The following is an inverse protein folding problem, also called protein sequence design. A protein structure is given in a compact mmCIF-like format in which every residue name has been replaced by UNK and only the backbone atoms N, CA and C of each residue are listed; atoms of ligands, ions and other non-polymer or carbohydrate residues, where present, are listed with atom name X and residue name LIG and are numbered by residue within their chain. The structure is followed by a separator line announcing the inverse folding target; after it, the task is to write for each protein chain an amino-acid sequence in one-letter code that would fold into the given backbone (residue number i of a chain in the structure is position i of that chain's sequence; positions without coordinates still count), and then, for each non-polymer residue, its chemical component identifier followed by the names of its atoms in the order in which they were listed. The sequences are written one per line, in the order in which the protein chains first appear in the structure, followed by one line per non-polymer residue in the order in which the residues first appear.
data_IF_280423191696
#
_entry.id   IF_280423191696
#
_cell.length_a   1.000
_cell.length_b   1.000
_cell.length_c   1.000
_cell.angle_alpha   90.00
_cell.angle_beta   90.00
_cell.angle_gamma   90.00
#
_symmetry.space_group_name_H-M   'P 1'
#
loop_
_entity.id
_entity.type
_entity.pdbx_description
1 polymer ?
#
# COMPACT_ATOMS: atom_id res chain seq x y z
N UNK A 1 -3.75 -15.08 -19.46
CA UNK A 1 -2.43 -14.41 -20.25
C UNK A 1 -2.67 -15.10 -21.62
N UNK A 2 -2.04 -16.37 -21.83
CA UNK A 2 -2.13 -16.67 -23.37
C UNK A 2 -3.46 -16.64 -24.15
N UNK A 3 -4.95 -16.50 -23.71
CA UNK A 3 -5.47 -16.06 -24.57
C UNK A 3 -5.50 -15.24 -25.25
N UNK A 4 -5.14 -13.62 -24.33
CA UNK A 4 -5.19 -12.51 -24.93
C UNK A 4 -3.73 -12.58 -26.01
N UNK A 5 -3.28 -13.07 -25.84
CA UNK A 5 -1.64 -13.45 -26.67
C UNK A 5 -2.26 -14.34 -28.02
N UNK A 6 -2.62 -14.86 -27.42
CA UNK A 6 -3.62 -15.65 -29.27
C UNK A 6 -4.69 -14.99 -30.07
N UNK A 7 -4.94 -13.74 -29.33
CA UNK A 7 -6.07 -12.47 -29.91
C UNK A 7 -4.92 -11.42 -30.26
N UNK A 8 -3.99 -11.34 -30.39
CA UNK A 8 -2.60 -10.62 -30.62
C UNK A 8 -2.47 -9.07 -29.77
N UNK A 9 -2.79 -9.40 -28.75
CA UNK A 9 -2.71 -8.31 -27.64
C UNK A 9 -1.04 -8.81 -27.31
N UNK A 10 0.19 -7.48 -27.39
CA UNK A 10 1.31 -7.96 -27.07
C UNK A 10 1.38 -7.95 -25.35
N UNK A 11 1.09 -6.55 -24.89
CA UNK A 11 1.03 -6.52 -23.11
C UNK A 11 0.07 -6.99 -22.64
N UNK A 12 0.39 -7.92 -21.42
CA UNK A 12 -1.26 -8.43 -21.24
C UNK A 12 0.16 -8.21 -19.53
N UNK A 13 -0.79 -7.89 -18.25
CA UNK A 13 -0.55 -7.40 -17.11
C UNK A 13 -1.43 -8.15 -15.99
N UNK A 14 -1.12 -9.12 -15.35
CA UNK A 14 -2.39 -9.88 -14.60
C UNK A 14 -2.22 -9.85 -13.03
N UNK A 15 -3.13 -9.69 -12.18
CA UNK A 15 -2.69 -9.80 -11.14
C UNK A 15 -3.78 -10.18 -10.11
N UNK A 16 -3.88 -10.63 -9.56
CA UNK A 16 -5.78 -10.82 -7.81
C UNK A 16 -5.32 -10.19 -7.28
N UNK A 17 -6.54 -9.68 -6.75
CA UNK A 17 -7.29 -9.63 -5.66
C UNK A 17 -7.82 -10.48 -4.80
N UNK A 18 -8.02 -10.77 -3.56
CA UNK A 18 -8.91 -11.22 -2.35
C UNK A 18 -9.51 -10.24 -1.75
N UNK A 19 -8.77 -9.74 -0.92
CA UNK A 19 -9.79 -9.02 0.21
C UNK A 19 -9.71 -7.90 0.24
N UNK A 20 -10.81 -7.27 0.55
CA UNK A 20 -10.94 -5.58 0.84
C UNK A 20 -9.98 -4.78 1.73
N UNK A 21 -10.51 -3.53 1.53
CA UNK A 21 -9.46 -2.84 2.35
C UNK A 21 -8.95 -3.14 3.55
N UNK A 22 -9.57 -3.99 4.68
CA UNK A 22 -9.34 -4.14 6.14
C UNK A 22 -9.85 -5.68 5.78
N UNK A 23 -9.71 -6.78 4.88
CA UNK A 23 -9.52 -7.73 5.43
C UNK A 23 -11.13 -8.51 5.57
N UNK A 24 -12.25 -7.63 5.59
CA UNK A 24 -13.18 -8.17 5.96
C UNK A 24 -14.41 -8.77 4.74
N UNK A 25 -13.99 -8.86 3.85
CA UNK A 25 -14.72 -9.54 2.98
C UNK A 25 -13.92 -10.53 1.78
N UNK A 26 -13.71 -11.39 1.67
CA UNK A 26 -13.55 -12.28 0.50
C UNK A 26 -14.25 -12.34 -0.53
N UNK A 27 -13.30 -11.41 -1.89
CA UNK A 27 -13.70 -11.22 -2.85
C UNK A 27 -12.60 -11.48 -4.13
N UNK A 28 -12.54 -12.71 -4.08
CA UNK A 28 -11.21 -13.27 -5.20
C UNK A 28 -11.77 -12.56 -6.61
N UNK A 29 -10.98 -11.52 -7.25
CA UNK A 29 -10.95 -11.17 -8.22
C UNK A 29 -10.00 -11.07 -9.57
N UNK A 30 -9.49 -11.59 -10.53
CA UNK A 30 -8.47 -11.58 -11.58
C UNK A 30 -8.71 -9.77 -12.05
N UNK A 31 -7.61 -8.95 -11.90
CA UNK A 31 -7.56 -7.78 -12.89
C UNK A 31 -6.76 -8.35 -13.95
N UNK A 32 -6.78 -7.97 -14.92
CA UNK A 32 -6.17 -7.95 -16.29
C UNK A 32 -6.23 -6.57 -17.26
N UNK A 33 -4.71 -6.03 -17.29
CA UNK A 33 -4.35 -4.47 -17.99
C UNK A 33 -3.79 -4.96 -19.31
N UNK A 34 -4.33 -4.82 -20.71
CA UNK A 34 -3.64 -5.06 -21.67
C UNK A 34 -3.78 -4.46 -22.61
N UNK A 35 -3.13 -3.64 -23.70
CA UNK A 35 -2.90 -3.09 -24.61
C UNK A 35 -3.88 -2.77 -25.84
N UNK A 36 -4.97 -3.36 -25.46
CA UNK A 36 -6.22 -3.17 -26.60
C UNK A 36 -6.83 -2.23 -26.51
N UNK A 37 -7.34 -1.56 -27.97
CA UNK A 37 -8.34 -0.83 -28.31
C UNK A 37 -9.63 -1.08 -27.83
N UNK A 38 -10.57 -0.12 -27.91
CA UNK A 38 -12.32 -0.01 -28.04
C UNK A 38 -12.52 -1.72 -28.58
N UNK A 39 -13.41 -2.06 -28.15
CA UNK A 39 -14.16 -3.60 -29.12
C UNK A 39 -15.44 -2.96 -29.31
N UNK A 40 -15.96 -3.40 -30.70
CA UNK A 40 -17.57 -3.58 -30.53
C UNK A 40 -18.28 -4.49 -29.91
N UNK A 41 -19.81 -4.58 -29.59
CA UNK A 41 -20.50 -5.25 -28.44
C UNK A 41 -20.21 -6.47 -28.82
N UNK A 42 -20.11 -6.97 -30.26
CA UNK A 42 -20.33 -8.67 -30.74
C UNK A 42 -18.55 -9.01 -30.13
N UNK A 43 -17.50 -8.01 -30.74
CA UNK A 43 -16.53 -8.89 -30.73
C UNK A 43 -16.28 -9.17 -28.71
N UNK A 44 -16.78 -8.12 -28.31
CA UNK A 44 -16.27 -8.07 -26.67
C UNK A 44 -17.00 -9.45 -26.01
N UNK A 45 -18.13 -9.58 -26.84
CA UNK A 45 -19.17 -10.47 -26.30
C UNK A 45 -18.16 -12.09 -26.57
N UNK A 46 -17.61 -12.08 -27.58
CA UNK A 46 -17.07 -13.51 -28.15
C UNK A 46 -15.95 -13.12 -27.67
N UNK A 47 -15.28 -12.25 -27.12
CA UNK A 47 -14.33 -12.31 -25.76
C UNK A 47 -14.04 -12.69 -24.42
N UNK A 48 -15.65 -12.21 -24.35
CA UNK A 48 -15.92 -12.47 -22.84
C UNK A 48 -16.34 -14.47 -22.63
N UNK A 49 -16.60 -14.60 -23.98
CA UNK A 49 -17.22 -16.00 -23.93
C UNK A 49 -15.84 -17.00 -24.17
N UNK A 50 -15.04 -16.37 -24.82
CA UNK A 50 -13.72 -17.10 -24.47
C UNK A 50 -12.82 -17.18 -23.28
N UNK A 51 -12.88 -16.00 -22.63
CA UNK A 51 -12.46 -16.19 -21.03
C UNK A 51 -13.68 -17.26 -20.29
N UNK A 52 -14.88 -16.54 -20.73
CA UNK A 52 -15.59 -17.92 -19.68
C UNK A 52 -15.20 -19.26 -19.60
N UNK A 53 -15.18 -19.79 -20.90
CA UNK A 53 -15.07 -21.32 -21.54
C UNK A 53 -13.51 -21.78 -20.87
N UNK A 54 -12.70 -20.94 -21.09
CA UNK A 54 -10.96 -20.73 -20.27
C UNK A 54 -11.19 -21.06 -18.75
N UNK A 55 -11.93 -20.05 -17.93
CA UNK A 55 -11.44 -19.93 -16.52
C UNK A 55 -12.89 -20.93 -16.31
N UNK A 56 -14.00 -21.07 -16.17
CA UNK A 56 -15.15 -21.65 -15.84
C UNK A 56 -15.63 -22.39 -17.00
N UNK A 57 -15.19 -23.60 -17.55
CA UNK A 57 -16.11 -24.34 -17.84
C UNK A 57 -17.29 -24.70 -17.51
N UNK A 58 -18.16 -24.58 -18.75
CA UNK A 58 -20.19 -24.80 -18.37
C UNK A 58 -20.43 -25.94 -17.61
N UNK A 59 -19.64 -27.11 -17.24
CA UNK A 59 -19.91 -27.82 -16.78
C UNK A 59 -19.63 -27.94 -15.20
N UNK A 60 -18.57 -26.66 -14.66
CA UNK A 60 -18.61 -26.21 -13.01
C UNK A 60 -18.96 -25.52 -12.94
N UNK A 61 -19.36 -24.45 -14.01
CA UNK A 61 -20.27 -23.40 -13.78
C UNK A 61 -21.79 -24.04 -13.55
N UNK A 62 -22.11 -24.97 -13.83
CA UNK A 62 -23.72 -25.39 -13.82
C UNK A 62 -23.97 -25.84 -12.30
N UNK A 63 -22.67 -26.74 -11.80
CA UNK A 63 -22.53 -27.35 -10.62
C UNK A 63 -22.23 -26.56 -9.22
N UNK A 64 -21.54 -25.51 -10.12
CA UNK A 64 -21.67 -24.18 -8.81
C UNK A 64 -23.01 -23.14 -8.53
N UNK A 65 -24.04 -23.29 -9.91
CA UNK A 65 -24.95 -22.41 -9.77
C UNK A 65 -24.34 -20.63 -9.84
N UNK A 66 -23.21 -20.78 -10.54
CA UNK A 66 -22.51 -19.24 -10.64
C UNK A 66 -22.01 -19.03 -11.95
N UNK A 67 -21.95 -18.25 -13.02
CA UNK A 67 -21.27 -17.41 -13.77
C UNK A 67 -19.91 -16.56 -13.43
N UNK A 68 -19.13 -16.49 -14.51
CA UNK A 68 -17.73 -15.73 -14.12
C UNK A 68 -18.17 -14.46 -15.24
N UNK A 69 -18.62 -13.40 -13.89
CA UNK A 69 -18.63 -12.12 -14.17
C UNK A 69 -17.58 -11.43 -14.87
N UNK A 70 -17.31 -10.84 -15.89
CA UNK A 70 -16.38 -9.98 -17.01
C UNK A 70 -16.72 -8.48 -16.87
N UNK A 71 -16.30 -7.69 -16.16
CA UNK A 71 -16.17 -6.44 -16.32
C UNK A 71 -15.01 -5.76 -17.89
N UNK A 72 -15.28 -4.94 -18.52
CA UNK A 72 -14.12 -4.30 -19.29
C UNK A 72 -14.94 -2.94 -19.53
N UNK A 73 -13.32 -2.25 -19.12
CA UNK A 73 -13.47 -0.38 -19.07
C UNK A 73 -12.44 -0.16 -19.64
N UNK A 74 -12.70 1.06 -20.99
CA UNK A 74 -11.50 1.55 -21.55
C UNK A 74 -11.82 3.02 -21.06
N UNK A 75 -11.03 3.63 -20.68
CA UNK A 75 -10.41 4.60 -20.43
C UNK A 75 -9.37 6.06 -21.60
N UNK A 76 -9.20 6.65 -21.94
CA UNK A 76 -8.66 7.93 -22.61
C UNK A 76 -7.87 8.57 -21.33
N UNK A 77 -8.16 9.07 -20.70
CA UNK A 77 -8.00 9.78 -19.52
C UNK A 77 -6.68 9.72 -18.60
N UNK A 78 -5.95 10.22 -19.02
CA UNK A 78 -4.54 10.09 -18.12
C UNK A 78 -4.74 9.42 -16.46
N UNK A 79 -5.46 10.40 -15.37
CA UNK A 79 -5.58 10.43 -14.12
C UNK A 79 -6.34 8.68 -13.53
N UNK A 80 -8.08 8.41 -14.51
CA UNK A 80 -8.21 7.41 -14.44
C UNK A 80 -7.58 6.02 -14.93
N UNK A 81 -6.46 6.33 -15.96
CA UNK A 81 -5.44 5.01 -16.50
C UNK A 81 -4.44 4.58 -15.15
N UNK A 82 -4.13 5.98 -14.60
CA UNK A 82 -3.08 5.86 -13.36
C UNK A 82 -3.90 5.20 -11.90
N UNK A 83 -5.78 5.70 -12.08
CA UNK A 83 -6.21 5.44 -10.97
C UNK A 83 -6.23 3.51 -11.43
N UNK A 84 -6.41 3.59 -12.18
CA UNK A 84 -7.05 1.82 -12.55
C UNK A 84 -5.32 0.81 -12.42
N UNK A 85 -4.24 1.86 -12.59
CA UNK A 85 -2.99 0.86 -13.07
C UNK A 85 -2.60 1.03 -11.09
N UNK A 86 -3.00 2.11 -10.47
CA UNK A 86 -2.77 1.87 -8.95
C UNK A 86 -3.65 0.75 -8.20
N UNK A 87 -4.67 0.96 -8.40
CA UNK A 87 -5.83 -0.19 -7.88
C UNK A 87 -5.17 -1.59 -8.30
N UNK A 88 -5.02 -1.74 -9.64
CA UNK A 88 -4.64 -3.08 -10.24
C UNK A 88 -3.39 -3.66 -9.59
N UNK A 89 -2.36 -2.75 -9.23
CA UNK A 89 -0.91 -2.92 -9.08
C UNK A 89 -0.81 -2.69 -7.04
N UNK A 90 -2.21 -2.41 -6.57
CA UNK A 90 -2.05 -2.89 -4.99
C UNK A 90 -2.23 -4.15 -4.28
N UNK A 91 -1.39 -4.30 -3.67
CA UNK A 91 -1.60 -5.40 -2.41
C UNK A 91 -3.32 -5.89 -1.62
N UNK A 92 -4.14 -6.41 -1.95
CA UNK A 92 -4.92 -6.81 -1.37
C UNK A 92 -5.10 -7.95 -0.16
N UNK A 93 -4.17 -8.54 -0.11
CA UNK A 93 -3.60 -9.22 0.98
C UNK A 93 -2.66 -9.02 2.16
N UNK A 94 -2.69 -8.21 2.81
CA UNK A 94 -1.91 -7.53 3.38
C UNK A 94 -1.35 -8.36 4.92
N UNK A 95 -2.47 -9.22 5.15
CA UNK A 95 -2.08 -9.58 6.60
C UNK A 95 -2.44 -10.67 6.40
N UNK A 96 -1.90 -11.99 7.21
CA UNK A 96 -1.80 -13.47 7.57
C UNK A 96 -2.73 -14.06 8.52
N UNK A 97 -3.01 -13.01 9.25
CA UNK A 97 -4.43 -13.30 9.73
C UNK A 97 -5.40 -13.59 9.58
N UNK A 98 -5.79 -12.43 8.56
CA UNK A 98 -6.88 -12.38 7.58
C UNK A 98 -7.45 -13.67 7.11
N UNK A 99 -6.39 -14.51 6.63
CA UNK A 99 -6.61 -16.10 6.14
C UNK A 99 -5.33 -16.84 5.96
N UNK A 100 -5.09 -17.56 7.15
CA UNK A 100 -3.65 -18.59 7.31
C UNK A 100 -3.54 -19.39 6.53
N UNK A 101 -4.49 -20.36 6.19
CA UNK A 101 -4.52 -21.42 5.31
C UNK A 101 -3.98 -20.38 4.05
N UNK A 102 -5.02 -19.81 3.34
CA UNK A 102 -4.69 -19.04 2.12
C UNK A 102 -3.22 -18.62 2.01
N UNK A 103 -2.94 -17.82 3.36
CA UNK A 103 -1.44 -17.22 3.17
C UNK A 103 -0.29 -18.34 2.89
N UNK A 104 -0.25 -19.33 3.78
CA UNK A 104 0.30 -20.73 3.01
C UNK A 104 0.62 -21.39 1.99
N UNK A 105 -0.68 -21.09 1.03
CA UNK A 105 -1.25 -22.13 0.00
C UNK A 105 -0.41 -20.76 -1.09
N UNK A 106 -0.21 -19.27 -0.45
CA UNK A 106 0.23 -18.37 -1.17
C UNK A 106 1.57 -18.43 -1.18
N UNK A 107 2.13 -18.65 -0.60
CA UNK A 107 4.08 -18.89 -0.58
C UNK A 107 4.42 -19.01 -1.52
N UNK A 108 5.17 -17.90 -2.41
CA UNK A 108 6.07 -18.61 -3.05
C UNK A 108 5.05 -18.17 -4.43
N UNK A 109 3.58 -18.15 -4.56
CA UNK A 109 3.23 -17.83 -5.71
C UNK A 109 3.33 -16.34 -6.42
N UNK A 110 3.02 -16.12 -7.65
CA UNK A 110 3.44 -15.38 -8.25
C UNK A 110 2.01 -14.32 -8.42
N UNK A 111 1.85 -13.68 -7.81
CA UNK A 111 0.68 -12.47 -7.51
C UNK A 111 0.43 -11.89 -9.24
N UNK A 112 1.25 -10.81 -9.31
CA UNK A 112 1.76 -10.50 -10.57
C UNK A 112 2.52 -10.95 -11.54
N UNK A 113 1.76 -11.29 -12.67
CA UNK A 113 2.32 -11.70 -13.82
C UNK A 113 2.16 -10.89 -14.99
N UNK A 114 3.10 -10.80 -15.96
CA UNK A 114 3.10 -10.14 -17.15
C UNK A 114 3.25 -11.21 -18.23
N UNK A 115 3.07 -11.03 -20.10
CA UNK A 115 3.45 -11.59 -20.57
C UNK A 115 3.61 -10.77 -22.06
N UNK A 116 4.92 -10.49 -22.86
CA UNK A 116 4.63 -10.20 -23.85
C UNK A 116 6.69 -9.32 -24.04
N UNK A 117 6.35 -8.47 -24.73
CA UNK A 117 7.65 -7.87 -24.63
C UNK A 117 7.47 -6.56 -24.28
N UNK A 118 8.01 -5.18 -23.55
CA UNK A 118 7.51 -4.46 -22.82
C UNK A 118 8.62 -2.95 -23.20
N UNK A 119 9.38 -3.80 -24.09
CA UNK A 119 10.15 -2.47 -24.99
C UNK A 119 10.46 -1.46 -25.63
N UNK A 120 8.76 -1.36 -25.98
CA UNK A 120 8.82 -0.14 -26.63
C UNK A 120 8.50 0.88 -26.53
N UNK A 121 8.47 1.99 -26.98
CA UNK A 121 7.85 3.52 -26.40
C UNK A 121 6.61 3.66 -25.68
N UNK A 122 6.85 4.31 -24.42
CA UNK A 122 5.59 4.40 -23.81
C UNK A 122 4.24 5.02 -24.44
N UNK A 123 3.14 4.78 -24.94
CA UNK A 123 2.02 4.74 -25.48
C UNK A 123 1.60 6.01 -24.95
N UNK A 124 1.69 6.40 -23.39
CA UNK A 124 1.20 7.67 -23.37
C UNK A 124 2.09 8.16 -21.59
N UNK A 125 2.48 9.59 -21.51
CA UNK A 125 2.85 9.73 -20.19
C UNK A 125 2.08 10.77 -19.55
N UNK A 126 2.19 10.59 -18.12
CA UNK A 126 1.76 12.24 -17.35
C UNK A 126 2.38 13.32 -17.89
N UNK A 127 1.05 13.91 -18.18
CA UNK A 127 2.22 15.72 -18.31
C UNK A 127 1.94 16.74 -17.00
N UNK A 128 3.23 17.01 -16.70
CA UNK A 128 2.90 17.60 -15.37
C UNK A 128 2.89 16.89 -14.24
N UNK A 129 3.39 16.93 -13.28
CA UNK A 129 2.98 17.17 -11.77
C UNK A 129 3.61 15.45 -11.44
N UNK A 130 4.26 14.41 -11.88
CA UNK A 130 4.80 13.73 -11.09
C UNK A 130 6.20 13.49 -11.08
N UNK A 131 7.03 14.74 -10.37
CA UNK A 131 8.00 15.34 -9.62
C UNK A 131 8.52 14.00 -8.87
N UNK A 132 7.20 13.17 -8.56
CA UNK A 132 7.62 12.00 -7.60
C UNK A 132 8.07 10.51 -8.09
N UNK A 133 7.79 10.48 -9.52
CA UNK A 133 8.39 9.33 -10.43
C UNK A 133 9.47 9.33 -10.82
N UNK A 134 10.28 10.92 -11.18
CA UNK A 134 11.54 11.56 -12.02
C UNK A 134 12.24 10.70 -11.64
N UNK A 135 12.22 10.41 -9.86
CA UNK A 135 13.40 10.01 -9.50
C UNK A 135 13.23 8.51 -9.78
N UNK A 136 12.40 7.61 -9.40
CA UNK A 136 12.76 6.69 -10.11
C UNK A 136 12.56 5.93 -11.51
N UNK A 137 12.32 7.25 -12.17
CA UNK A 137 12.75 6.65 -14.23
C UNK A 137 14.18 7.29 -14.21
N UNK A 138 15.10 7.74 -13.05
CA UNK A 138 16.48 7.54 -13.34
C UNK A 138 16.76 6.34 -12.68
N UNK A 139 15.87 5.86 -11.80
CA UNK A 139 16.58 4.47 -11.15
C UNK A 139 16.45 3.17 -12.19
N UNK A 140 15.34 3.49 -12.45
CA UNK A 140 15.27 2.20 -13.93
C UNK A 140 15.70 2.33 -14.64
N UNK A 141 16.84 3.53 -15.12
CA UNK A 141 17.66 3.78 -16.22
C UNK A 141 19.15 3.83 -15.75
N UNK A 142 19.06 3.13 -14.64
CA UNK A 142 20.48 2.32 -13.52
C UNK A 142 21.11 3.94 -13.44
N UNK A 143 20.68 5.26 -13.18
CA UNK A 143 21.26 6.17 -12.89
C UNK A 143 20.67 6.67 -11.38
N UNK A 144 21.63 7.65 -10.79
CA UNK A 144 21.03 8.08 -9.22
C UNK A 144 20.05 8.90 -9.60
N UNK A 145 19.25 8.77 -8.13
CA UNK A 145 18.24 9.67 -8.93
C UNK A 145 18.42 11.63 -8.42
N UNK A 146 19.38 11.45 -7.31
CA UNK A 146 19.66 12.68 -7.42
C UNK A 146 20.94 13.32 -8.53
N UNK A 147 22.07 12.64 -8.11
CA UNK A 147 23.31 13.51 -9.27
C UNK A 147 23.34 12.73 -10.60
N UNK A 148 22.07 11.57 -10.92
CA UNK A 148 22.00 11.43 -12.18
C UNK A 148 23.37 10.48 -12.60
N UNK A 149 24.23 10.16 -11.95
CA UNK A 149 25.61 9.59 -12.32
C UNK A 149 25.25 8.22 -12.24
N UNK A 150 25.58 7.22 -13.41
CA UNK A 150 25.27 5.44 -12.92
C UNK A 150 25.11 4.92 -11.90
N UNK A 151 24.52 3.86 -10.97
CA UNK A 151 23.93 3.63 -9.71
C UNK A 151 25.29 2.47 -10.40
N UNK A 152 26.31 2.52 -8.98
CA UNK A 152 27.01 1.22 -8.76
C UNK A 152 26.38 0.60 -7.14
N UNK A 153 26.05 -0.86 -7.98
CA UNK A 153 25.18 -1.81 -6.32
C UNK A 153 26.17 -2.48 -6.05
N UNK A 154 26.26 -2.07 -5.07
CA UNK A 154 26.74 -2.91 -3.66
C UNK A 154 26.04 -4.21 -3.09
N UNK A 155 26.79 -5.20 -2.85
CA UNK A 155 25.89 -5.96 -2.65
C UNK A 155 25.69 -6.00 -0.59
N UNK A 156 25.93 -5.58 0.07
CA UNK A 156 25.51 -5.04 1.53
C UNK A 156 23.87 -5.44 1.56
N UNK A 157 23.73 -6.54 2.26
CA UNK A 157 22.28 -6.62 2.46
C UNK A 157 22.55 -5.48 4.27
N UNK A 158 21.16 -4.72 4.44
CA UNK A 158 20.77 -3.63 5.64
C UNK A 158 19.36 -4.21 5.91
N UNK A 159 19.75 -4.54 6.99
CA UNK A 159 18.09 -4.65 7.97
C UNK A 159 17.32 -3.54 7.57
N UNK A 160 16.01 -3.88 7.41
CA UNK A 160 15.13 -3.37 6.80
C UNK A 160 14.91 -2.60 8.38
N UNK A 161 14.47 -2.94 9.54
CA UNK A 161 14.50 -1.90 10.32
C UNK A 161 15.04 -0.75 10.41
N UNK A 162 16.61 -0.72 10.39
CA UNK A 162 17.46 0.51 10.58
C UNK A 162 17.37 1.41 9.38
N UNK A 163 16.51 0.59 7.70
CA UNK A 163 16.65 1.48 7.26
C UNK A 163 15.25 2.35 7.55
N UNK A 164 14.39 1.74 8.08
CA UNK A 164 12.92 2.21 8.53
C UNK A 164 13.39 3.69 9.32
N UNK A 165 14.15 3.42 10.05
CA UNK A 165 14.95 4.76 11.18
C UNK A 165 15.72 6.01 10.63
N UNK A 166 15.77 5.52 9.04
CA UNK A 166 16.24 6.94 8.78
C UNK A 166 15.54 7.21 7.90
N UNK A 167 14.39 7.34 8.28
CA UNK A 167 12.92 7.90 7.56
C UNK A 167 13.16 8.12 5.86
N UNK A 168 13.45 6.82 5.57
CA UNK A 168 13.29 7.28 3.78
C UNK A 168 12.00 7.87 3.00
N UNK A 169 12.25 8.36 2.22
CA UNK A 169 11.41 8.77 1.11
C UNK A 169 11.11 8.01 0.15
N UNK A 170 10.06 7.41 0.27
CA UNK A 170 9.12 6.72 -0.81
C UNK A 170 9.07 7.36 -2.40
N UNK A 171 10.08 6.80 -3.22
CA UNK A 171 9.90 7.15 -4.58
C UNK A 171 9.38 5.85 -5.91
N UNK A 172 8.84 5.02 -4.81
CA UNK A 172 7.34 4.09 -5.92
C UNK A 172 8.66 2.80 -6.39
N UNK A 173 7.70 1.93 -6.38
CA UNK A 173 8.21 0.65 -7.09
C UNK A 173 9.30 -0.04 -5.98
N UNK A 174 8.87 0.23 -4.43
CA UNK A 174 9.85 -0.46 -3.92
C UNK A 174 11.20 0.00 -3.73
N UNK A 175 11.25 1.24 -4.21
CA UNK A 175 12.80 2.13 -4.18
C UNK A 175 12.89 3.40 -3.26
N UNK A 176 13.63 3.64 -2.58
CA UNK A 176 13.75 4.43 -1.44
C UNK A 176 14.43 5.51 -1.72
N UNK A 177 15.04 6.57 -1.17
CA UNK A 177 15.68 7.92 -1.26
C UNK A 177 15.71 7.75 0.75
N UNK A 178 17.04 7.52 1.03
CA UNK A 178 17.91 8.17 2.36
C UNK A 178 17.65 9.82 2.03
N UNK A 179 17.33 10.55 3.18
CA UNK A 179 17.72 11.50 3.24
C UNK A 179 19.63 11.91 3.81
N UNK A 180 19.13 13.34 2.77
CA UNK A 180 20.82 13.33 2.40
C UNK A 180 21.65 14.07 4.01
N UNK A 181 21.05 14.78 4.55
CA UNK A 181 21.40 15.32 5.93
C UNK A 181 20.65 14.49 6.91
N UNK A 182 21.32 13.69 7.61
CA UNK A 182 20.91 13.80 9.23
C UNK A 182 20.95 14.63 10.22
N UNK A 183 19.83 15.03 10.78
CA UNK A 183 19.46 16.04 11.32
C UNK A 183 20.99 16.04 12.82
N UNK A 184 21.23 16.93 12.97
CA UNK A 184 22.09 17.27 14.26
C UNK A 184 21.77 15.94 14.91
N UNK A 185 22.76 15.17 15.84
CA UNK A 185 23.02 14.81 17.09
C UNK A 185 21.71 15.17 17.63
N UNK A 186 21.29 14.29 18.50
CA UNK A 186 20.16 15.18 19.51
C UNK A 186 20.98 15.66 20.58
N UNK A 187 21.17 16.84 20.67
CA UNK A 187 21.56 17.39 21.94
C UNK A 187 21.57 16.88 23.47
N UNK A 188 22.27 16.44 24.08
CA UNK A 188 22.28 16.19 25.28
C UNK A 188 21.25 16.74 26.44
N UNK A 189 20.47 15.91 26.91
CA UNK A 189 18.99 16.50 27.81
C UNK A 189 19.95 17.40 28.35
N UNK A 190 19.76 19.05 28.60
CA UNK A 190 20.33 20.08 28.92
C UNK A 190 19.94 20.15 30.70
N UNK A 191 20.08 19.14 31.39
CA UNK A 191 19.51 19.02 32.86
C UNK A 191 19.69 20.27 33.57
N UNK A 192 19.93 21.27 33.23
CA UNK A 192 20.23 22.76 33.71
C UNK A 192 19.27 23.07 34.41
N UNK A 193 18.07 23.20 33.86
CA UNK A 193 16.51 23.69 34.06
C UNK A 193 15.96 22.41 35.07
N UNK A 194 16.19 21.31 35.31
CA UNK A 194 15.98 20.34 36.30
C UNK A 194 15.72 21.43 37.45
N UNK A 195 14.88 21.91 38.15
CA UNK A 195 14.58 22.53 39.49
C UNK A 195 14.19 21.26 40.34
N UNK A 196 14.61 20.87 41.48
CA UNK A 196 14.05 20.10 42.22
C UNK A 196 12.67 20.72 42.76
N UNK A 197 12.39 19.70 42.31
CA UNK A 197 10.32 19.97 42.70
C UNK A 197 10.39 20.39 44.43
N UNK A 198 9.36 20.74 45.27
CA UNK A 198 9.42 21.35 46.39
C UNK A 198 8.92 19.93 46.84
N UNK A 199 9.09 19.71 48.33
CA UNK A 199 8.94 18.16 48.65
C UNK A 199 7.40 18.22 49.05
N UNK A 200 6.43 18.89 48.92
CA UNK A 200 5.06 18.87 48.50
C UNK A 200 4.65 18.74 47.55
N UNK A 201 5.32 18.94 46.26
CA UNK A 201 4.56 18.84 44.76
C UNK A 201 3.95 17.46 44.44
N UNK A 202 3.03 17.46 43.81
CA UNK A 202 2.13 16.49 43.51
C UNK A 202 2.41 15.67 42.26
N UNK A 203 3.61 16.20 42.08
CA UNK A 203 4.39 14.86 40.49
C UNK A 203 5.22 14.16 41.17
N UNK A 204 6.19 14.24 42.73
CA UNK A 204 6.58 13.79 43.18
C UNK A 204 5.50 12.45 43.72
N UNK A 205 4.62 12.38 43.71
CA UNK A 205 4.11 11.14 44.33
C UNK A 205 3.15 10.33 43.60
N UNK A 206 3.12 8.99 44.01
CA UNK A 206 2.70 7.87 43.11
C UNK A 206 1.31 8.36 42.83
N UNK A 207 1.10 7.64 41.57
CA UNK A 207 -0.22 7.92 40.80
C UNK A 207 -1.27 7.05 41.40
N UNK A 208 -0.95 6.77 42.93
CA UNK A 208 -2.32 6.26 43.67
C UNK A 208 -2.31 7.12 44.78
N UNK A 209 -1.27 7.66 45.18
CA UNK A 209 -0.94 8.81 46.27
C UNK A 209 -2.23 10.47 45.46
N UNK A 210 -1.41 10.63 44.21
CA UNK A 210 -2.58 11.50 43.58
C UNK A 210 -3.92 11.74 42.76
N UNK A 211 -4.58 10.01 43.16
CA UNK A 211 -5.59 9.70 42.62
C UNK A 211 -6.49 9.89 44.70
N UNK A 212 -5.69 9.61 45.12
CA UNK A 212 -6.44 9.65 46.75
C UNK A 212 -6.67 11.32 46.93
N UNK A 213 -5.21 12.27 46.98
CA UNK A 213 -5.21 13.57 47.42
C UNK A 213 -6.56 14.21 46.55
N UNK A 214 -6.58 14.08 45.11
CA UNK A 214 -7.68 14.72 44.18
C UNK A 214 -8.98 14.40 44.80
N UNK A 215 -9.61 12.82 45.50
CA UNK A 215 -10.43 12.33 45.87
C UNK A 215 -10.43 13.38 47.11
N UNK A 216 -9.96 13.23 48.03
CA UNK A 216 -9.94 14.15 48.86
C UNK A 216 -10.20 15.98 49.26
N UNK A 217 -9.35 16.41 48.06
CA UNK A 217 -9.40 17.62 47.94
C UNK A 217 -11.18 17.48 47.01
N UNK A 218 -11.46 16.63 46.48
CA UNK A 218 -13.02 16.68 45.77
C UNK A 218 -13.93 17.13 47.26
N UNK A 219 -14.07 16.24 48.33
CA UNK A 219 -14.54 15.89 49.56
C UNK A 219 -14.85 17.13 50.17
N UNK A 220 -14.06 17.78 50.36
CA UNK A 220 -13.23 18.89 50.62
C UNK A 220 -14.47 19.94 50.80
N UNK A 221 -14.00 20.50 49.31
CA UNK A 221 -15.19 20.89 48.58
C UNK A 221 -16.52 20.26 48.49
N UNK A 222 -16.75 19.98 48.29
CA UNK A 222 -18.50 19.94 48.20
C UNK A 222 -19.12 19.77 49.48
N UNK A 223 -17.85 19.33 50.79
CA UNK A 223 -18.69 19.73 52.12
C UNK A 223 -18.45 20.99 52.14
N UNK A 224 -17.09 21.93 52.32
CA UNK A 224 -17.71 23.67 52.30
C UNK A 224 -18.49 23.85 51.19
N UNK A 225 -18.94 23.36 49.99
CA UNK A 225 -20.01 24.25 49.12
C UNK A 225 -21.40 23.24 50.18
N UNK A 226 -21.58 22.83 50.65
CA UNK A 226 -22.77 22.12 52.04
C UNK A 226 -22.97 22.96 52.85
N UNK A 227 -21.36 23.42 53.51
CA UNK A 227 -21.72 24.80 54.84
C UNK A 227 -22.57 25.85 54.52
N UNK A 228 -21.75 26.40 53.14
CA UNK A 228 -21.92 27.73 52.76
C UNK A 228 -23.45 27.61 52.11
N UNK A 229 -24.29 26.89 51.98
CA UNK A 229 -25.38 26.22 51.55
C UNK A 229 -26.56 26.26 52.74
N UNK A 230 -26.33 25.82 53.86
CA UNK A 230 -27.21 26.07 55.06
C UNK A 230 -27.21 26.96 55.70
#
# INVERSE_FOLDING_TARGET
RKLYRKWGYQKVFSRWHYFGKNGEKYHPHLNVLYDGGYLSEELLAKKKDLIRRKLLPRSIAKRIKKDLVIHCDYTQDPKLKMRWISYVMKASFTDKSWDRPLADALKGFHNGCFAGFWNDAPKWKLTGTDKKFNALLKVTKGLHPVSGKPIVWKKPTYPWVLLLMEEPVDIGGWWYLLPTERGPPEPRLDLSNLIELPDGDDRKHSNACRKEIARHRELISRRHDYDEAS
#
